data_IF_846348634394
#
_entry.id   IF_846348634394
#
_cell.length_a   1.000
_cell.length_b   1.000
_cell.length_c   1.000
_cell.angle_alpha   90.00
_cell.angle_beta   90.00
_cell.angle_gamma   90.00
#
_symmetry.space_group_name_H-M   'P 1'
#
loop_
_entity.id
_entity.type
_entity.pdbx_description
1 polymer ?
#
# COMPACT_ATOMS: atom_id res chain seq x y z
N UNK A 1 0.47 8.70 13.98
CA UNK A 1 -0.81 7.49 14.37
C UNK A 1 0.48 6.22 13.76
N UNK A 2 0.41 5.28 14.75
CA UNK A 2 1.07 3.98 14.33
C UNK A 2 0.02 3.35 13.29
N UNK A 3 -1.09 3.51 12.78
CA UNK A 3 -1.50 2.65 11.50
C UNK A 3 -0.70 3.30 10.21
N UNK A 4 -0.72 4.64 10.19
CA UNK A 4 0.10 5.20 8.77
C UNK A 4 1.18 4.57 8.63
N UNK A 5 2.45 4.78 9.74
CA UNK A 5 3.55 3.90 9.94
C UNK A 5 3.65 2.91 9.40
N UNK A 6 2.43 2.01 9.96
CA UNK A 6 2.22 0.63 9.07
C UNK A 6 1.68 0.60 7.65
N UNK A 7 0.80 1.29 7.33
CA UNK A 7 0.64 0.99 5.99
C UNK A 7 1.94 1.69 5.19
N UNK A 8 2.82 2.56 5.41
CA UNK A 8 4.35 3.08 4.91
C UNK A 8 5.25 2.11 4.83
N UNK A 9 5.27 1.50 6.17
CA UNK A 9 6.56 0.20 6.33
C UNK A 9 5.41 -0.99 5.51
N UNK A 10 4.39 -1.16 5.08
CA UNK A 10 3.42 -2.37 3.95
C UNK A 10 4.33 -1.95 2.50
N UNK A 11 3.86 -0.72 2.23
CA UNK A 11 4.21 -0.08 0.71
C UNK A 11 5.35 -0.57 0.52
N UNK A 12 6.59 -0.16 1.54
CA UNK A 12 8.12 -0.16 1.22
C UNK A 12 8.11 -1.94 1.15
N UNK A 13 7.59 -2.45 1.49
CA UNK A 13 7.22 -4.59 1.89
C UNK A 13 6.86 -4.59 0.15
N UNK A 14 5.64 -4.24 -0.03
CA UNK A 14 5.18 -4.73 -1.24
C UNK A 14 6.07 -3.80 -2.58
N UNK A 15 7.34 -2.99 -2.47
CA UNK A 15 7.55 -2.51 -3.33
C UNK A 15 8.85 -3.13 -3.70
N UNK A 16 9.43 -3.31 -2.65
CA UNK A 16 10.72 -4.43 -2.65
C UNK A 16 10.18 -5.59 -3.25
N UNK A 17 8.71 -6.23 -2.90
CA UNK A 17 8.34 -7.99 -3.70
C UNK A 17 8.24 -7.55 -5.17
N UNK A 18 7.55 -6.22 -5.56
CA UNK A 18 7.39 -6.15 -7.71
C UNK A 18 8.74 -6.48 -8.01
N UNK A 19 9.80 -5.46 -7.23
CA UNK A 19 10.74 -5.16 -8.11
C UNK A 19 11.57 -6.54 -7.97
N UNK A 20 11.62 -7.73 -7.28
CA UNK A 20 12.04 -9.16 -6.93
C UNK A 20 11.43 -10.09 -7.82
N UNK A 21 10.31 -9.66 -8.59
CA UNK A 21 9.52 -10.34 -9.44
C UNK A 21 10.03 -10.15 -10.81
N UNK A 22 9.61 -11.45 -11.07
CA UNK A 22 10.05 -11.81 -12.69
C UNK A 22 8.84 -12.00 -13.41
N UNK A 23 7.57 -12.13 -12.59
CA UNK A 23 6.15 -12.78 -13.23
C UNK A 23 4.92 -11.59 -13.50
N UNK A 24 5.09 -11.35 -14.82
CA UNK A 24 4.08 -9.97 -15.37
C UNK A 24 2.47 -9.99 -13.77
N UNK A 25 2.12 -11.37 -14.14
CA UNK A 25 0.76 -11.56 -13.20
C UNK A 25 0.79 -10.72 -11.80
N UNK A 26 2.11 -11.52 -11.32
CA UNK A 26 2.49 -11.04 -9.82
C UNK A 26 2.54 -9.65 -9.56
N UNK A 27 3.27 -9.36 -10.55
CA UNK A 27 4.14 -7.54 -10.34
C UNK A 27 2.78 -6.78 -10.55
N UNK A 28 1.20 -6.79 -11.23
CA UNK A 28 -0.09 -6.62 -11.48
C UNK A 28 -0.38 -6.52 -10.05
N UNK A 29 -0.68 -7.62 -9.46
CA UNK A 29 -1.15 -8.14 -8.21
C UNK A 29 -0.85 -6.99 -7.53
N UNK A 30 0.45 -6.92 -6.98
CA UNK A 30 1.36 -6.54 -6.29
C UNK A 30 1.74 -4.60 -6.25
N UNK A 31 1.17 -4.50 -7.71
CA UNK A 31 1.30 -2.93 -7.84
C UNK A 31 -0.75 -2.28 -7.66
N UNK A 32 -1.39 -3.57 -7.70
CA UNK A 32 -2.65 -3.03 -7.47
C UNK A 32 -2.67 -3.34 -5.59
N UNK A 33 -2.35 -3.56 -5.03
CA UNK A 33 -2.40 -3.59 -3.89
C UNK A 33 -1.61 -2.60 -2.86
N UNK A 34 -0.17 -1.84 -3.53
CA UNK A 34 0.37 -0.70 -3.51
C UNK A 34 -0.73 0.37 -3.96
N UNK A 35 -1.60 0.63 -4.64
CA UNK A 35 -1.84 1.40 -4.89
C UNK A 35 -3.41 2.28 -3.83
N UNK A 36 -4.26 0.76 -3.77
CA UNK A 36 -5.00 0.68 -2.73
C UNK A 36 -3.85 1.75 -1.46
N UNK A 37 -3.10 0.88 -1.02
CA UNK A 37 -2.23 1.58 0.45
C UNK A 37 -2.16 3.05 0.52
N UNK A 38 -1.41 3.41 -0.89
CA UNK A 38 -1.19 4.49 -1.41
C UNK A 38 -2.90 5.71 -1.17
N UNK A 39 -4.05 5.02 -1.38
CA UNK A 39 -5.30 5.74 -1.82
C UNK A 39 -5.49 6.07 -0.25
N UNK A 40 -5.38 4.78 0.66
CA UNK A 40 -5.94 4.77 2.22
C UNK A 40 -5.13 5.86 2.74
N UNK A 41 -3.40 6.06 2.46
CA UNK A 41 -2.93 7.25 3.00
C UNK A 41 -3.43 8.33 2.49
N UNK A 42 -3.62 8.54 1.54
CA UNK A 42 -3.78 10.29 1.44
C UNK A 42 -5.55 10.30 1.08
N UNK A 43 -6.31 9.68 1.46
CA UNK A 43 -7.19 9.61 2.24
C UNK A 43 -8.32 10.45 3.44
N UNK A 44 -8.18 11.62 3.24
CA UNK A 44 -8.77 12.17 4.43
C UNK A 44 -9.17 11.13 5.67
N UNK A 45 -9.00 10.87 6.70
CA UNK A 45 -10.00 10.18 7.82
C UNK A 45 -10.72 11.12 7.99
N UNK A 46 -11.74 11.11 7.50
CA UNK A 46 -13.46 12.14 7.93
C UNK A 46 -13.51 10.74 9.30
N UNK A 47 -13.44 11.50 10.79
CA UNK A 47 -13.58 10.50 11.35
C UNK A 47 -15.16 10.67 11.44
N UNK A 48 -15.78 9.33 11.47
CA UNK A 48 -17.37 9.30 10.80
C UNK A 48 -17.65 8.77 12.47
N UNK A 49 -17.15 9.71 13.71
CA UNK A 49 -17.53 9.96 14.63
C UNK A 49 -16.89 11.39 14.99
N UNK A 50 -18.12 11.89 14.78
CA UNK A 50 -18.47 13.49 15.35
C UNK A 50 -20.02 13.03 16.20
#
# INVERSE_FOLDING_TARGET
MRTEDQIKRKIYELQQAKNASTHEDRTKVLESQILILEWVLNNPTESYHA
#
